data_IF_412744541332
#
_entry.id   IF_412744541332
#
_cell.length_a   1.000
_cell.length_b   1.000
_cell.length_c   1.000
_cell.angle_alpha   90.00
_cell.angle_beta   90.00
_cell.angle_gamma   90.00
#
_symmetry.space_group_name_H-M   'P 1'
#
loop_
_entity.id
_entity.type
_entity.pdbx_description
1 polymer ?
#
# COMPACT_ATOMS: atom_id res chain seq x y z
N UNK A 1 -8.99 -32.11 15.67
CA UNK A 1 -7.20 -31.90 16.16
C UNK A 1 -6.41 -32.19 15.42
N UNK A 2 -5.86 -33.36 15.34
CA UNK A 2 -4.90 -34.06 14.11
C UNK A 2 -5.47 -33.41 12.66
N UNK A 3 -6.29 -33.73 11.83
CA UNK A 3 -6.83 -33.60 11.05
C UNK A 3 -6.70 -32.37 10.49
N UNK A 4 -6.68 -31.13 11.12
CA UNK A 4 -6.98 -29.80 11.35
C UNK A 4 -5.42 -29.81 11.01
N UNK A 5 -4.20 -29.83 11.61
CA UNK A 5 -2.53 -29.51 11.99
C UNK A 5 -2.12 -30.23 10.55
N UNK A 6 -2.82 -31.20 10.30
CA UNK A 6 -2.02 -32.36 8.47
C UNK A 6 -2.85 -31.55 8.01
N UNK A 7 -3.96 -30.68 7.67
CA UNK A 7 -4.37 -30.05 6.33
C UNK A 7 -3.52 -28.56 6.39
N UNK A 8 -3.18 -27.89 7.66
CA UNK A 8 -2.27 -26.57 7.27
C UNK A 8 -0.52 -27.14 7.25
N UNK A 9 -0.20 -28.15 7.31
CA UNK A 9 0.92 -28.47 6.73
C UNK A 9 0.88 -29.31 5.08
N UNK A 10 -0.07 -29.86 4.81
CA UNK A 10 -0.59 -30.44 3.72
C UNK A 10 -0.74 -29.26 2.53
N UNK A 11 -1.17 -27.89 2.98
CA UNK A 11 -1.70 -27.24 2.26
C UNK A 11 -1.07 -26.04 2.18
N UNK A 12 0.35 -25.86 3.07
CA UNK A 12 1.44 -24.77 2.80
C UNK A 12 0.67 -23.60 3.27
N UNK A 13 -0.51 -23.70 4.20
CA UNK A 13 -1.24 -22.38 4.88
C UNK A 13 -0.68 -21.40 5.64
N UNK A 14 0.32 -22.10 6.49
CA UNK A 14 1.31 -21.33 7.11
C UNK A 14 2.09 -20.26 6.73
N UNK A 15 2.42 -20.51 4.95
CA UNK A 15 3.46 -19.79 4.48
C UNK A 15 2.73 -18.61 3.99
N UNK A 16 1.40 -19.15 3.31
CA UNK A 16 0.39 -17.89 3.29
C UNK A 16 -0.22 -17.39 4.15
N UNK A 17 -0.07 -17.37 5.58
CA UNK A 17 -0.85 -16.55 6.46
C UNK A 17 -0.03 -16.04 7.26
N UNK A 18 1.70 -16.22 6.83
CA UNK A 18 2.58 -16.10 7.23
C UNK A 18 2.72 -14.39 6.09
N UNK A 19 2.63 -14.61 4.66
CA UNK A 19 2.51 -13.38 3.95
C UNK A 19 1.69 -12.73 3.71
N UNK A 20 0.10 -12.86 4.60
CA UNK A 20 -0.69 -12.10 3.97
C UNK A 20 0.01 -10.96 5.31
N UNK A 21 0.00 -11.47 6.73
CA UNK A 21 0.39 -10.66 8.07
C UNK A 21 1.33 -9.44 7.63
N UNK A 22 2.82 -10.31 6.99
CA UNK A 22 3.86 -9.66 6.64
C UNK A 22 3.15 -8.40 5.53
N UNK A 23 2.81 -8.71 4.49
CA UNK A 23 1.54 -7.94 3.53
C UNK A 23 0.47 -6.77 4.21
N UNK A 24 -0.05 -7.15 5.17
CA UNK A 24 -0.98 -6.33 5.56
C UNK A 24 0.15 -5.18 6.16
N UNK A 25 1.04 -5.86 6.95
CA UNK A 25 2.16 -4.97 7.77
C UNK A 25 2.83 -4.05 7.53
N UNK A 26 3.64 -4.40 5.78
CA UNK A 26 4.16 -3.42 5.19
C UNK A 26 3.10 -2.35 3.94
N UNK A 27 2.27 -2.57 4.10
CA UNK A 27 1.19 -2.02 3.47
C UNK A 27 1.06 -0.76 4.15
N UNK A 28 1.30 -1.29 5.60
CA UNK A 28 0.62 0.22 6.20
C UNK A 28 1.79 1.22 6.84
N UNK A 29 3.07 0.40 7.05
CA UNK A 29 4.34 1.21 6.80
C UNK A 29 4.44 2.20 6.04
N UNK A 30 3.91 1.69 4.62
CA UNK A 30 3.74 2.31 3.27
C UNK A 30 2.81 3.61 3.17
N UNK A 31 1.66 3.26 3.48
CA UNK A 31 0.52 4.08 3.81
C UNK A 31 0.91 5.37 5.00
N UNK A 32 1.56 5.15 5.63
CA UNK A 32 1.68 6.25 6.44
C UNK A 32 3.02 6.97 6.10
N UNK A 33 4.24 6.76 5.30
CA UNK A 33 5.07 7.02 4.61
C UNK A 33 4.10 8.12 3.40
N UNK A 34 2.94 7.78 3.40
CA UNK A 34 2.61 8.32 1.91
C UNK A 34 1.72 9.35 2.79
N UNK A 35 0.98 9.30 3.47
CA UNK A 35 0.32 10.04 4.17
C UNK A 35 0.64 11.27 5.10
N UNK A 36 1.74 10.71 5.87
CA UNK A 36 2.47 11.49 6.76
C UNK A 36 3.63 12.27 6.33
N UNK A 37 4.32 12.07 5.22
CA UNK A 37 5.31 12.56 4.25
C UNK A 37 4.85 12.96 2.87
N UNK A 38 4.43 12.20 2.18
CA UNK A 38 4.41 12.67 1.24
C UNK A 38 3.24 13.80 0.78
N UNK A 39 2.06 13.43 1.38
CA UNK A 39 0.88 14.04 1.23
C UNK A 39 1.08 15.47 1.60
N UNK A 40 1.74 15.50 2.93
CA UNK A 40 2.24 16.93 3.31
C UNK A 40 2.77 17.63 2.30
N UNK A 41 4.17 16.89 1.76
CA UNK A 41 4.75 17.65 1.13
C UNK A 41 4.29 17.73 -0.38
N UNK A 42 3.56 17.13 -0.79
CA UNK A 42 2.88 17.22 -2.09
C UNK A 42 1.64 18.82 -1.55
N UNK A 43 1.16 18.90 -1.11
CA UNK A 43 0.29 19.74 -0.35
C UNK A 43 0.98 20.92 0.04
N UNK A 44 2.20 21.06 0.31
CA UNK A 44 3.10 22.45 0.21
C UNK A 44 3.33 22.80 -1.22
N UNK A 45 3.75 21.84 -1.88
CA UNK A 45 3.87 22.80 -3.19
C UNK A 45 2.81 22.90 -4.30
N UNK A 46 1.55 22.43 -3.99
CA UNK A 46 -0.07 22.26 -4.84
C UNK A 46 -0.46 23.73 -4.19
N UNK A 47 -0.19 24.07 -2.69
CA UNK A 47 -1.15 24.95 -2.60
C UNK A 47 -2.41 25.03 -1.54
N UNK A 48 -2.77 23.44 -1.70
CA UNK A 48 -3.97 22.81 -1.35
C UNK A 48 -3.22 21.83 -0.07
N UNK A 49 -3.45 21.97 1.37
CA UNK A 49 -3.04 21.52 2.12
C UNK A 49 -4.08 19.86 2.37
N UNK A 50 -5.18 20.06 1.34
CA UNK A 50 -5.50 18.56 1.11
C UNK A 50 -6.07 18.91 -0.21
N UNK A 51 -5.09 17.33 -0.85
CA UNK A 51 -5.83 17.15 -2.28
C UNK A 51 -7.18 16.72 -2.16
N UNK A 52 -7.57 15.66 -1.14
CA UNK A 52 -8.57 15.05 -0.66
C UNK A 52 -9.94 15.65 -0.14
N UNK A 53 -9.61 17.52 -0.14
CA UNK A 53 -10.74 18.28 0.31
C UNK A 53 -11.04 19.10 -0.91
N UNK A 54 -10.73 18.20 -2.04
CA UNK A 54 -10.95 19.07 -3.80
C UNK A 54 -12.26 18.69 -4.06
N UNK A 55 -13.07 19.46 -3.86
CA UNK A 55 -14.52 18.90 -4.33
C UNK A 55 -14.78 20.15 -5.66
N UNK A 56 -15.78 19.39 -6.38
CA UNK A 56 -16.71 19.92 -7.40
C UNK A 56 -18.13 19.90 -7.02
N UNK A 57 -18.80 21.38 -6.96
CA UNK A 57 -19.99 21.56 -6.49
C UNK A 57 -21.24 21.80 -7.84
N UNK A 58 -22.13 20.60 -7.81
CA UNK A 58 -22.97 20.88 -8.88
C UNK A 58 -24.54 21.02 -8.12
N UNK A 59 -24.69 22.18 -8.20
CA UNK A 59 -25.92 22.10 -7.10
C UNK A 59 -25.71 22.03 -5.56
N UNK A 60 -26.91 21.09 -5.18
CA UNK A 60 -26.81 20.41 -4.02
C UNK A 60 -25.38 19.22 -4.03
N UNK A 61 -24.95 18.93 -4.97
CA UNK A 61 -23.96 17.25 -4.31
C UNK A 61 -22.40 18.25 -4.57
N UNK A 62 -21.61 17.26 -4.09
CA UNK A 62 -20.50 17.39 -3.56
C UNK A 62 -19.70 16.93 -4.32
N UNK A 63 -19.47 16.50 -5.32
CA UNK A 63 -18.34 15.69 -5.99
C UNK A 63 -16.69 15.47 -5.36
N UNK A 64 -16.59 14.81 -5.08
CA UNK A 64 -15.09 14.83 -4.00
C UNK A 64 -14.11 14.46 -5.03
N UNK A 65 -13.89 14.80 -5.93
CA UNK A 65 -12.66 14.06 -6.95
C UNK A 65 -11.36 14.36 -6.60
N UNK A 66 -11.00 15.11 -5.89
CA UNK A 66 -9.94 15.25 -4.83
C UNK A 66 -9.68 14.22 -4.47
N UNK A 67 -10.38 12.92 -3.00
CA UNK A 67 -10.16 12.26 -2.84
C UNK A 67 -9.80 10.81 -3.52
N UNK A 68 -10.25 10.99 -4.72
CA UNK A 68 -10.05 9.79 -6.28
C UNK A 68 -8.66 10.24 -6.55
N UNK A 69 -8.34 11.50 -7.14
CA UNK A 69 -7.04 11.87 -6.85
C UNK A 69 -5.57 11.47 -5.99
N UNK A 70 -6.17 11.67 -4.89
CA UNK A 70 -5.24 11.37 -3.54
C UNK A 70 -4.81 9.69 -3.30
N UNK A 71 -6.17 8.46 -3.76
CA UNK A 71 -6.11 7.24 -4.07
C UNK A 71 -5.26 6.95 -5.07
N UNK A 72 -5.37 7.79 -5.79
CA UNK A 72 -4.30 7.19 -7.45
C UNK A 72 -3.10 7.41 -6.96
N UNK A 73 -2.48 8.32 -5.94
CA UNK A 73 -0.83 8.58 -5.94
C UNK A 73 -0.53 8.05 -5.26
N UNK A 74 -1.08 7.73 -3.53
CA UNK A 74 -1.30 6.58 -2.73
C UNK A 74 -0.70 5.10 -3.19
N UNK A 75 -1.63 4.80 -4.22
CA UNK A 75 -1.56 3.57 -4.74
C UNK A 75 0.13 3.59 -5.46
N UNK A 76 0.40 4.54 -6.49
CA UNK A 76 1.36 4.33 -7.09
C UNK A 76 2.38 4.68 -6.31
N UNK A 77 2.81 5.02 -5.35
CA UNK A 77 3.43 5.51 -4.39
C UNK A 77 3.58 4.06 -3.62
N UNK A 78 2.72 3.06 -3.00
CA UNK A 78 2.64 2.05 -2.80
C UNK A 78 3.46 0.98 -3.66
N UNK A 79 2.86 0.95 -4.66
CA UNK A 79 3.37 0.10 -5.74
C UNK A 79 5.12 0.24 -6.01
N UNK A 80 5.33 1.68 -5.89
CA UNK A 80 7.09 2.20 -5.80
C UNK A 80 7.66 1.92 -5.32
N UNK A 81 7.03 1.75 -3.71
CA UNK A 81 7.96 1.76 -2.83
C UNK A 81 8.23 0.10 -2.31
N UNK A 82 7.20 -0.56 -2.90
CA UNK A 82 6.94 -1.92 -2.81
C UNK A 82 7.87 -2.47 -3.58
N UNK A 83 8.06 -1.78 -4.99
CA UNK A 83 9.29 -2.81 -6.46
C UNK A 83 10.41 -1.85 -5.64
N UNK A 84 10.78 -1.09 -4.81
CA UNK A 84 11.93 -0.49 -4.87
C UNK A 84 12.38 -1.21 -3.77
N UNK A 85 11.53 -1.79 -2.73
CA UNK A 85 12.13 -2.54 -1.32
C UNK A 85 12.37 -3.71 -1.83
N UNK A 86 11.84 -4.67 -2.64
CA UNK A 86 12.01 -5.81 -3.14
C UNK A 86 13.37 -5.41 -3.84
N UNK A 87 13.43 -4.78 -4.87
CA UNK A 87 14.95 -3.98 -5.71
C UNK A 87 16.04 -3.87 -4.63
N UNK A 88 15.60 -2.88 -4.00
CA UNK A 88 16.74 -2.52 -3.18
C UNK A 88 17.49 -3.64 -1.50
N UNK A 89 16.41 -4.73 -1.11
CA UNK A 89 16.58 -5.84 -0.65
C UNK A 89 17.55 -6.65 -1.18
N UNK A 90 17.77 -6.65 -2.65
CA UNK A 90 18.20 -7.48 -4.10
C UNK A 90 17.42 -9.02 -3.52
N UNK A 91 16.51 -9.11 -3.30
CA UNK A 91 15.70 -10.26 -3.06
C UNK A 91 15.10 -10.84 -4.55
N UNK A 92 15.67 -10.24 -5.92
CA UNK A 92 15.49 -10.57 -6.88
C UNK A 92 16.88 -11.32 -7.40
N UNK A 93 17.77 -11.25 -6.36
CA UNK A 93 19.12 -12.29 -6.10
C UNK A 93 19.49 -13.19 -5.83
N UNK A 94 18.38 -13.37 -4.71
CA UNK A 94 18.33 -14.41 -3.95
C UNK A 94 17.04 -15.43 -4.24
N UNK A 95 17.42 -15.21 -5.57
CA UNK A 95 16.53 -16.34 -6.64
C UNK A 95 17.34 -16.80 -7.61
N UNK A 96 18.71 -16.89 -7.31
CA UNK A 96 19.46 -17.42 -8.06
C UNK A 96 19.23 -18.76 -7.63
N UNK A 97 18.91 -19.32 -8.06
CA UNK A 97 19.26 -21.04 -8.41
C UNK A 97 19.71 -21.77 -7.99
N UNK A 98 20.09 -22.38 -6.46
CA UNK A 98 21.07 -23.54 -6.39
C UNK A 98 20.15 -24.34 -6.93
#
# INVERSE_FOLDING_TARGET
MKGFMEFIRERGVVGLAVGFILGGAVSKVVASLVNDIINPVLGLILGATDLSNMYFSVGSAYIMFGNFVSVIIDFLVIALVVYFGVHGLGLNKLDKKK
#
